data_IF_392281512888
#
_entry.id   IF_392281512888
#
_cell.length_a   1.000
_cell.length_b   1.000
_cell.length_c   1.000
_cell.angle_alpha   90.00
_cell.angle_beta   90.00
_cell.angle_gamma   90.00
#
_symmetry.space_group_name_H-M   'P 1'
#
loop_
_entity.id
_entity.type
_entity.pdbx_description
1 polymer ?
#
# COMPACT_ATOMS: atom_id res chain seq x y z
N UNK A 1 -34.17 2.50 -14.49
CA UNK A 1 -32.71 2.97 -13.76
C UNK A 1 -31.57 2.92 -14.12
N UNK A 2 -31.41 2.73 -15.45
CA UNK A 2 -29.60 2.53 -15.96
C UNK A 2 -29.10 3.74 -16.50
N UNK A 3 -29.68 4.78 -16.64
CA UNK A 3 -29.23 6.16 -16.99
C UNK A 3 -28.30 7.19 -15.64
N UNK A 4 -28.25 7.11 -14.52
CA UNK A 4 -28.19 7.41 -13.39
C UNK A 4 -26.71 6.86 -13.22
N UNK A 5 -26.82 5.32 -13.84
CA UNK A 5 -25.33 4.74 -13.28
C UNK A 5 -24.41 4.75 -14.50
N UNK A 6 -25.07 5.26 -15.77
CA UNK A 6 -24.12 5.37 -17.00
C UNK A 6 -23.39 6.87 -16.77
N UNK A 7 -24.07 7.86 -16.11
CA UNK A 7 -23.56 8.83 -16.04
C UNK A 7 -22.69 8.91 -15.21
N UNK A 8 -22.58 7.95 -14.00
CA UNK A 8 -21.85 8.30 -12.55
C UNK A 8 -20.29 7.51 -12.97
N UNK A 9 -20.55 6.35 -14.05
CA UNK A 9 -19.58 5.71 -14.39
C UNK A 9 -18.77 6.47 -15.42
N UNK A 10 -19.49 7.35 -15.98
CA UNK A 10 -18.56 8.55 -17.19
C UNK A 10 -18.03 9.29 -16.38
N UNK A 11 -18.53 9.61 -14.74
CA UNK A 11 -17.09 10.55 -13.95
C UNK A 11 -16.26 9.72 -13.50
N UNK A 12 -16.48 8.52 -12.71
CA UNK A 12 -15.38 7.55 -12.40
C UNK A 12 -14.56 7.28 -13.18
N UNK A 13 -14.75 6.95 -14.65
CA UNK A 13 -13.60 6.43 -15.43
C UNK A 13 -13.04 7.48 -15.94
N UNK A 14 -12.81 8.70 -15.70
CA UNK A 14 -11.64 9.80 -15.49
C UNK A 14 -11.31 9.81 -14.17
N UNK A 15 -11.27 9.69 -13.39
CA UNK A 15 -10.63 10.00 -12.28
C UNK A 15 -9.40 9.43 -12.59
N UNK A 16 -8.18 10.07 -11.83
CA UNK A 16 -7.13 9.51 -12.26
C UNK A 16 -6.26 9.36 -10.83
N UNK A 17 -6.42 10.51 -10.30
CA UNK A 17 -5.78 10.23 -8.79
C UNK A 17 -7.19 10.09 -7.44
N UNK A 18 -7.07 9.49 -7.06
CA UNK A 18 -8.29 9.61 -5.81
C UNK A 18 -7.64 9.46 -4.43
N UNK A 19 -8.25 10.55 -3.50
CA UNK A 19 -7.67 10.53 -2.17
C UNK A 19 -8.36 10.62 -1.36
N UNK A 20 -8.54 9.30 -0.42
CA UNK A 20 -9.46 8.96 0.09
C UNK A 20 -9.55 9.43 2.01
N UNK A 21 -9.94 10.40 2.39
CA UNK A 21 -10.01 10.44 3.91
C UNK A 21 -11.00 10.00 4.80
N UNK A 22 -10.82 9.35 5.41
CA UNK A 22 -11.32 8.52 6.39
C UNK A 22 -12.62 8.36 5.55
N UNK A 23 -13.02 7.38 5.08
CA UNK A 23 -14.66 6.99 4.80
C UNK A 23 -15.30 5.86 5.27
N UNK A 24 -16.26 5.83 5.70
CA UNK A 24 -17.43 4.84 5.09
C UNK A 24 -17.95 5.14 3.72
N UNK A 25 -17.00 4.16 3.05
CA UNK A 25 -17.41 4.43 1.54
C UNK A 25 -18.65 3.19 1.61
N UNK A 26 -19.83 3.97 1.11
CA UNK A 26 -21.04 3.13 0.91
C UNK A 26 -20.60 2.03 -0.19
N UNK A 27 -20.29 0.91 -0.03
CA UNK A 27 -19.96 0.27 -0.97
C UNK A 27 -20.35 -0.59 -1.81
N UNK A 28 -21.96 -0.40 -1.53
CA UNK A 28 -23.06 -0.85 -2.24
C UNK A 28 -23.20 0.26 -3.28
N UNK A 29 -23.02 1.53 -3.08
CA UNK A 29 -23.06 2.68 -4.25
C UNK A 29 -21.66 2.55 -5.55
N UNK A 30 -20.89 1.95 -5.14
CA UNK A 30 -19.67 1.65 -6.04
C UNK A 30 -19.06 0.87 -6.36
N UNK A 31 -19.81 -1.03 -5.78
CA UNK A 31 -18.78 -2.12 -5.99
C UNK A 31 -18.88 -1.90 -7.37
N UNK A 32 -20.18 -1.60 -8.44
CA UNK A 32 -20.61 -1.99 -10.20
C UNK A 32 -19.57 -1.06 -10.42
N UNK A 33 -19.06 0.26 -10.14
CA UNK A 33 -18.33 1.63 -10.62
C UNK A 33 -16.85 0.95 -11.23
N UNK A 34 -16.51 1.27 -12.42
CA UNK A 34 -15.11 0.59 -13.04
C UNK A 34 -13.86 2.19 -12.90
N UNK A 35 -12.94 2.58 -12.31
CA UNK A 35 -12.30 3.05 -12.07
C UNK A 35 -10.74 3.31 -13.33
N UNK A 36 -11.71 3.18 -14.63
CA UNK A 36 -10.58 2.85 -15.80
C UNK A 36 -9.53 3.90 -15.56
N UNK A 37 -9.71 4.94 -15.05
CA UNK A 37 -8.02 6.00 -15.61
C UNK A 37 -7.44 5.83 -14.20
N UNK A 38 -7.67 5.24 -12.99
CA UNK A 38 -7.18 5.81 -11.41
C UNK A 38 -6.12 5.17 -11.95
N UNK A 39 -4.81 5.79 -11.64
CA UNK A 39 -3.60 5.88 -11.27
C UNK A 39 -3.05 5.79 -9.93
N UNK A 40 -3.47 6.57 -9.28
CA UNK A 40 -2.91 6.56 -8.21
C UNK A 40 -4.53 6.63 -7.10
N UNK A 41 -4.01 5.59 -5.60
CA UNK A 41 -4.84 5.81 -4.81
C UNK A 41 -4.58 6.06 -3.25
N UNK A 42 -4.70 7.04 -2.90
CA UNK A 42 -4.08 7.48 -1.66
C UNK A 42 -5.51 7.52 -0.65
N UNK A 43 -4.95 6.17 0.38
CA UNK A 43 -5.99 6.14 1.71
C UNK A 43 -5.21 6.85 3.39
N UNK A 44 -5.95 8.00 3.54
CA UNK A 44 -5.50 8.50 4.93
C UNK A 44 -6.78 8.27 5.70
N UNK A 45 -6.51 7.44 6.52
CA UNK A 45 -7.02 6.86 8.04
C UNK A 45 -7.68 5.83 7.83
N UNK A 46 -8.78 5.17 8.69
CA UNK A 46 -9.33 3.76 8.50
C UNK A 46 -10.49 3.57 7.76
N UNK A 47 -10.09 2.88 6.70
CA UNK A 47 -10.87 2.02 5.30
C UNK A 47 -11.47 0.65 5.78
N UNK A 48 -12.79 0.58 5.16
CA UNK A 48 -13.52 -0.94 5.54
C UNK A 48 -13.53 -1.59 4.51
N UNK A 49 -12.78 -1.29 3.31
CA UNK A 49 -12.48 -2.46 1.76
C UNK A 49 -12.08 -0.89 1.21
N UNK A 50 -10.89 -1.60 0.57
CA UNK A 50 -10.37 -0.98 -1.04
C UNK A 50 -10.49 -1.66 -2.26
N UNK A 51 -11.10 -2.73 -2.34
CA UNK A 51 -11.10 -3.56 -3.29
C UNK A 51 -12.03 -2.99 -4.55
N UNK A 52 -12.64 -1.71 -4.36
CA UNK A 52 -13.85 -1.51 -5.84
C UNK A 52 -12.40 -0.45 -6.56
N UNK A 53 -11.29 -0.01 -5.89
CA UNK A 53 -10.59 0.45 -6.42
C UNK A 53 -9.13 -0.09 -6.40
N UNK A 54 -9.03 -1.50 -6.95
CA UNK A 54 -7.96 -2.13 -7.07
C UNK A 54 -8.14 -2.32 -8.67
N UNK A 55 -7.42 -2.10 -9.81
CA UNK A 55 -7.26 -2.09 -11.06
C UNK A 55 -5.84 -2.20 -11.28
N UNK A 56 -6.17 -2.57 -12.78
CA UNK A 56 -4.44 -2.75 -13.51
C UNK A 56 -3.85 -1.96 -14.00
N UNK A 57 -4.61 0.06 -14.12
CA UNK A 57 -4.02 0.97 -14.00
C UNK A 57 -3.38 1.46 -12.90
N UNK A 58 -3.19 1.07 -12.04
CA UNK A 58 -3.27 1.30 -10.13
C UNK A 58 -1.05 1.22 -10.68
N UNK A 59 -0.95 2.31 -10.52
CA UNK A 59 0.53 2.58 -10.32
C UNK A 59 1.03 3.09 -9.02
N UNK A 60 0.49 3.83 -8.23
CA UNK A 60 0.85 4.43 -7.06
C UNK A 60 -0.23 4.20 -6.01
N UNK A 61 0.41 3.90 -4.81
CA UNK A 61 -0.58 3.55 -3.70
C UNK A 61 -0.22 3.75 -2.41
N UNK A 62 -1.12 4.81 -1.68
CA UNK A 62 -0.58 5.56 -0.65
C UNK A 62 -1.25 4.40 0.99
N UNK A 63 -1.02 4.06 1.70
CA UNK A 63 -1.34 3.93 2.99
C UNK A 63 -0.71 5.13 4.24
N UNK A 64 -1.63 6.14 4.04
CA UNK A 64 -1.25 6.43 5.82
C UNK A 64 -1.97 6.55 6.48
N UNK A 65 -2.11 6.03 7.35
CA UNK A 65 -2.95 5.23 8.56
C UNK A 65 -1.84 4.06 9.29
N UNK A 66 -2.65 3.90 10.12
CA UNK A 66 -2.81 2.53 10.64
C UNK A 66 -2.64 1.35 9.71
N UNK A 67 -1.52 0.70 9.46
CA UNK A 67 -2.25 -0.13 7.92
C UNK A 67 -2.74 -1.33 9.02
N UNK A 68 -4.17 -1.26 8.36
CA UNK A 68 -5.36 -1.79 8.86
C UNK A 68 -5.97 -3.10 7.64
N UNK A 69 -5.18 -3.40 6.83
CA UNK A 69 -5.45 -4.22 5.51
C UNK A 69 -5.85 -5.86 6.51
N UNK A 70 -6.41 -5.85 5.88
CA UNK A 70 -6.70 -7.87 5.57
C UNK A 70 -5.45 -8.04 4.58
N UNK A 71 -5.55 -9.80 4.94
CA UNK A 71 -4.80 -10.73 4.22
C UNK A 71 -5.66 -10.75 2.66
N UNK A 72 -6.53 -10.93 2.82
CA UNK A 72 -7.65 -11.28 1.86
C UNK A 72 -7.27 -9.82 0.36
N UNK A 73 -7.52 -8.46 1.45
CA UNK A 73 -7.11 -7.64 0.23
C UNK A 73 -5.87 -7.35 0.17
N UNK A 74 -4.96 -7.86 0.61
CA UNK A 74 -3.69 -7.80 0.47
C UNK A 74 -3.28 -8.74 -1.08
N UNK A 75 -3.81 -9.27 -0.71
CA UNK A 75 -4.09 -10.82 -2.06
C UNK A 75 -4.47 -9.89 -3.49
N UNK A 76 -5.74 -9.42 -3.39
CA UNK A 76 -6.31 -8.80 -4.26
C UNK A 76 -5.40 -7.66 -4.77
N UNK A 77 -4.70 -7.20 -3.98
CA UNK A 77 -3.44 -6.41 -4.41
C UNK A 77 -2.81 -6.43 -5.54
N UNK A 78 -2.22 -7.86 -5.23
CA UNK A 78 -1.38 -8.33 -5.57
C UNK A 78 -1.65 -9.06 -6.69
N UNK A 79 -3.04 -9.23 -7.32
CA UNK A 79 -3.65 -10.13 -8.31
C UNK A 79 -4.41 -8.72 -9.17
N UNK A 80 -5.16 -7.75 -8.78
CA UNK A 80 -5.67 -6.71 -9.56
C UNK A 80 -4.82 -5.38 -9.49
N UNK A 81 -3.60 -5.41 -9.38
CA UNK A 81 -2.51 -4.06 -9.56
C UNK A 81 -1.25 -4.69 -10.18
N UNK A 82 -1.27 -5.42 -10.98
CA UNK A 82 0.13 -5.67 -11.75
C UNK A 82 1.08 -4.59 -11.96
N UNK A 83 0.28 -3.27 -12.31
CA UNK A 83 1.17 -2.46 -12.31
C UNK A 83 1.75 -1.53 -11.54
N UNK A 84 1.77 -2.04 -9.86
CA UNK A 84 2.08 -1.17 -8.91
C UNK A 84 3.45 -0.59 -8.97
N UNK A 85 3.67 -0.03 -9.38
CA UNK A 85 5.04 0.91 -8.78
C UNK A 85 6.00 1.96 -8.20
N UNK A 86 4.95 2.71 -7.67
CA UNK A 86 5.10 3.30 -5.79
C UNK A 86 4.38 2.68 -4.75
N UNK A 87 4.79 2.25 -3.55
CA UNK A 87 4.40 1.86 -2.64
C UNK A 87 4.77 2.66 -1.35
N UNK A 88 3.69 3.77 -0.73
CA UNK A 88 4.12 3.68 0.57
C UNK A 88 2.98 3.62 1.48
N UNK A 89 3.58 2.91 2.44
CA UNK A 89 3.13 2.66 4.01
C UNK A 89 3.49 3.29 4.73
N UNK A 90 2.74 4.56 5.34
CA UNK A 90 3.28 5.58 6.42
C UNK A 90 1.90 5.47 7.52
N UNK A 91 2.49 5.64 8.64
CA UNK A 91 1.86 5.99 9.58
C UNK A 91 0.58 7.13 9.85
N UNK A 92 -0.13 7.05 10.21
CA UNK A 92 -1.37 8.42 10.68
C UNK A 92 -0.58 9.48 11.19
N UNK A 93 -0.18 10.52 10.52
CA UNK A 93 0.42 11.92 11.06
C UNK A 93 -0.88 12.17 12.20
N UNK A 94 -0.92 11.20 13.23
CA UNK A 94 -2.03 12.41 14.70
C UNK A 94 -0.86 12.59 15.37
N UNK A 95 -1.22 13.77 15.82
CA UNK A 95 -0.74 14.69 17.02
C UNK A 95 -0.96 13.88 18.00
N UNK A 96 -0.94 13.48 18.88
CA UNK A 96 -1.43 13.60 20.50
C UNK A 96 -3.58 13.20 20.66
N UNK A 97 -3.75 12.30 19.77
CA UNK A 97 -4.95 12.03 20.48
C UNK A 97 -5.57 10.63 20.18
N UNK A 98 -6.08 10.22 21.53
CA UNK A 98 -6.86 9.07 22.03
C UNK A 98 -7.16 8.10 21.06
N UNK A 99 -6.25 6.96 21.69
CA UNK A 99 -6.49 5.29 21.26
C UNK A 99 -7.70 5.04 20.45
N UNK A 100 -8.09 4.95 19.46
CA UNK A 100 -9.52 4.76 18.79
C UNK A 100 -9.25 3.40 19.28
N UNK A 101 -10.77 2.92 19.27
CA UNK A 101 -11.22 1.67 20.02
C UNK A 101 -10.84 0.91 18.52
N UNK A 102 -9.42 0.24 18.64
CA UNK A 102 -9.53 -0.40 17.78
C UNK A 102 -10.38 -1.75 17.50
N UNK A 103 -11.71 -1.91 16.94
CA UNK A 103 -12.21 -2.87 16.53
C UNK A 103 -11.32 -3.81 16.18
N UNK A 104 -11.53 -5.07 16.65
CA UNK A 104 -10.67 -6.35 16.22
C UNK A 104 -10.67 -6.58 14.06
N UNK A 105 -10.01 -6.37 13.88
CA UNK A 105 -9.37 -6.58 12.33
C UNK A 105 -9.78 -7.98 11.80
N UNK A 106 -11.02 -8.45 11.45
CA UNK A 106 -11.01 -9.55 11.00
C UNK A 106 -10.24 -10.09 9.90
N UNK A 107 -9.24 -10.99 10.72
CA UNK A 107 -8.24 -11.37 9.62
C UNK A 107 -6.85 -10.55 9.40
N UNK A 108 -6.52 -10.33 10.39
CA UNK A 108 -4.90 -9.27 10.52
C UNK A 108 -3.79 -10.12 9.67
N UNK A 109 -3.21 -8.90 8.62
CA UNK A 109 -1.80 -9.52 7.99
C UNK A 109 -0.86 -10.09 9.00
N UNK A 110 -0.08 -11.13 8.05
CA UNK A 110 1.18 -11.84 9.08
C UNK A 110 2.21 -11.77 8.16
N UNK A 111 3.23 -11.69 8.66
CA UNK A 111 4.72 -11.69 8.05
C UNK A 111 4.43 -12.16 6.29
N UNK A 112 3.79 -13.49 6.79
CA UNK A 112 4.18 -14.28 5.19
C UNK A 112 3.06 -14.13 4.07
N UNK A 113 2.28 -13.40 4.54
CA UNK A 113 1.00 -12.91 3.68
C UNK A 113 1.76 -11.67 3.13
N UNK A 114 2.34 -10.54 3.94
CA UNK A 114 2.66 -9.23 3.44
C UNK A 114 4.15 -9.91 2.52
N UNK A 115 4.99 -10.77 3.20
CA UNK A 115 6.16 -11.22 2.07
C UNK A 115 5.84 -11.55 0.87
N UNK A 116 4.70 -12.88 0.92
CA UNK A 116 3.87 -12.95 -0.28
C UNK A 116 3.11 -11.85 -1.17
N UNK A 117 2.72 -10.63 -1.10
CA UNK A 117 2.78 -9.50 -1.49
C UNK A 117 3.50 -9.01 -2.27
N UNK A 118 4.70 -8.46 -1.51
CA UNK A 118 5.83 -8.06 -2.24
C UNK A 118 6.44 -8.95 -3.40
N UNK A 119 6.75 -10.60 -3.12
CA UNK A 119 6.64 -11.58 -4.24
C UNK A 119 6.03 -10.92 -5.49
N UNK A 120 4.85 -10.51 -5.13
CA UNK A 120 4.22 -10.13 -6.46
C UNK A 120 4.34 -8.46 -7.08
N UNK A 121 5.08 -7.73 -6.31
CA UNK A 121 5.30 -6.32 -6.54
C UNK A 121 6.80 -6.44 -8.03
N UNK A 122 6.70 -6.76 -9.08
CA UNK A 122 7.46 -6.70 -9.80
C UNK A 122 7.97 -5.75 -11.12
N UNK A 123 7.40 -4.83 -10.31
CA UNK A 123 7.65 -3.56 -11.08
C UNK A 123 8.02 -2.30 -9.86
N UNK A 124 8.22 -2.36 -8.57
CA UNK A 124 8.30 -1.85 -7.71
C UNK A 124 9.76 -0.86 -8.13
N UNK A 125 9.39 0.42 -8.52
CA UNK A 125 10.70 1.22 -8.26
C UNK A 125 10.73 2.03 -6.83
N UNK A 126 9.38 2.65 -6.07
CA UNK A 126 9.66 3.22 -4.82
C UNK A 126 9.11 2.33 -3.71
N UNK A 127 9.48 2.79 -2.89
CA UNK A 127 8.99 1.59 -1.92
C UNK A 127 9.27 2.99 -0.25
N UNK A 128 8.45 3.68 0.39
CA UNK A 128 8.31 3.82 2.00
C UNK A 128 7.79 3.19 2.84
N UNK A 129 8.17 2.42 3.78
CA UNK A 129 7.57 2.04 4.99
C UNK A 129 8.35 2.82 6.19
N UNK A 130 7.02 3.11 6.93
CA UNK A 130 7.07 4.31 8.28
C UNK A 130 6.88 3.48 9.69
N UNK A 131 7.15 3.58 10.44
CA UNK A 131 7.80 3.62 11.88
C UNK A 131 6.92 2.73 12.79
N UNK A 132 5.59 2.45 12.78
CA UNK A 132 4.20 2.24 13.22
C UNK A 132 4.27 0.41 12.73
N UNK A 133 5.48 0.40 11.49
CA UNK A 133 5.23 -0.98 10.48
C UNK A 133 6.04 -1.62 12.01
N UNK A 134 5.40 -2.84 12.59
CA UNK A 134 6.39 -3.82 13.32
C UNK A 134 8.01 -4.39 12.28
N UNK A 135 8.58 -4.34 12.91
CA UNK A 135 10.13 -4.87 12.29
C UNK A 135 10.44 -6.02 11.64
N UNK A 136 9.15 -7.19 12.34
CA UNK A 136 8.87 -8.44 11.20
C UNK A 136 8.30 -8.15 10.00
N UNK A 137 7.19 -6.86 9.98
CA UNK A 137 6.50 -6.63 8.60
C UNK A 137 7.72 -6.32 7.39
N UNK A 138 8.42 -4.77 8.19
CA UNK A 138 9.85 -4.53 7.42
C UNK A 138 10.37 -5.48 6.93
N UNK A 139 10.83 -6.36 7.76
CA UNK A 139 11.69 -7.58 7.40
C UNK A 139 10.74 -8.49 6.23
N UNK A 140 10.14 -8.79 6.66
CA UNK A 140 9.19 -9.75 5.40
C UNK A 140 9.12 -8.94 3.80
N UNK A 141 8.77 -7.45 4.07
CA UNK A 141 8.50 -6.81 2.99
C UNK A 141 10.23 -6.89 2.04
N UNK A 142 11.38 -6.87 2.83
CA UNK A 142 12.32 -7.06 2.78
C UNK A 142 12.99 -8.40 2.06
N UNK A 143 12.25 -9.71 2.61
CA UNK A 143 12.13 -10.94 2.02
C UNK A 143 11.66 -11.02 0.73
N UNK A 144 10.30 -10.37 1.01
CA UNK A 144 9.50 -10.87 -0.76
C UNK A 144 9.78 -10.13 -1.46
N UNK A 145 10.48 -9.08 -1.31
CA UNK A 145 11.11 -8.36 -2.33
C UNK A 145 12.16 -9.07 -3.45
N UNK A 146 12.17 -9.26 -5.00
CA UNK A 146 12.58 -10.01 -5.62
C UNK A 146 14.03 -9.51 -5.46
N UNK A 147 14.99 -10.41 -5.78
CA UNK A 147 16.80 -9.44 -6.09
C UNK A 147 16.68 -8.33 -6.92
N UNK A 148 15.90 -9.08 -8.28
CA UNK A 148 16.03 -8.26 -9.62
C UNK A 148 14.97 -7.11 -9.72
N UNK A 149 14.10 -6.87 -8.66
CA UNK A 149 13.64 -5.77 -8.33
C UNK A 149 14.13 -4.70 -7.16
N UNK A 150 14.69 -5.29 -5.82
CA UNK A 150 15.48 -4.26 -5.09
C UNK A 150 16.74 -3.93 -5.91
N UNK A 151 17.25 -4.49 -6.76
CA UNK A 151 18.45 -4.03 -7.71
C UNK A 151 18.04 -2.79 -8.33
N UNK A 152 16.53 -2.89 -8.94
CA UNK A 152 16.09 -1.67 -9.57
C UNK A 152 15.29 -0.57 -8.93
N UNK A 153 15.40 -0.47 -7.44
CA UNK A 153 14.69 0.87 -6.45
C UNK A 153 15.17 1.74 -6.81
N UNK A 154 14.55 2.92 -7.37
CA UNK A 154 15.06 4.06 -7.44
C UNK A 154 14.86 4.45 -5.98
N UNK A 155 14.07 4.58 -5.22
CA UNK A 155 13.80 5.02 -3.92
C UNK A 155 13.30 4.22 -2.75
N UNK A 156 14.19 4.23 -1.58
CA UNK A 156 13.65 3.38 -0.39
C UNK A 156 13.84 4.08 0.59
N UNK A 157 12.79 4.62 1.39
CA UNK A 157 12.62 5.31 2.45
C UNK A 157 11.94 4.55 3.67
N UNK A 158 13.14 4.60 4.93
CA UNK A 158 12.77 4.34 5.98
C UNK A 158 12.28 5.13 7.19
N UNK A 159 10.52 5.91 7.22
CA UNK A 159 10.72 6.65 8.02
C UNK A 159 10.28 6.74 9.24
N UNK A 160 11.48 6.82 9.79
CA UNK A 160 11.64 6.93 11.76
C UNK A 160 11.36 5.81 12.13
N UNK A 161 12.33 4.70 10.69
CA UNK A 161 12.28 3.43 11.53
C UNK A 161 13.72 3.24 12.08
N UNK A 162 14.16 3.23 13.55
CA UNK A 162 15.36 3.35 14.00
C UNK A 162 16.53 2.56 13.08
N UNK A 163 17.79 3.09 12.86
CA UNK A 163 18.92 2.31 12.19
C UNK A 163 18.87 0.85 13.17
N UNK A 164 18.66 0.77 14.68
CA UNK A 164 18.98 -0.69 15.46
C UNK A 164 17.97 -1.68 15.32
N UNK A 165 16.57 -0.71 15.19
CA UNK A 165 15.47 -1.38 14.73
C UNK A 165 15.27 -2.48 13.93
N UNK A 166 16.06 -2.14 12.45
CA UNK A 166 16.01 -3.43 11.61
C UNK A 166 16.78 -4.94 11.94
N UNK A 167 16.26 -5.53 11.83
CA UNK A 167 17.02 -7.01 11.53
C UNK A 167 18.34 -6.95 10.65
N UNK A 168 19.33 -7.64 11.33
CA UNK A 168 20.44 -8.07 10.48
C UNK A 168 20.23 -8.67 8.94
N UNK A 169 18.99 -9.38 8.74
CA UNK A 169 18.51 -9.42 7.82
C UNK A 169 18.58 -8.38 6.76
N UNK A 170 18.56 -7.52 7.08
CA UNK A 170 17.50 -6.22 6.50
C UNK A 170 19.40 -5.83 5.20
N UNK A 171 20.19 -6.27 6.00
CA UNK A 171 21.37 -5.36 5.57
C UNK A 171 21.87 -6.16 3.88
N UNK A 172 21.22 -6.92 3.80
CA UNK A 172 21.40 -8.32 2.89
C UNK A 172 20.55 -7.43 1.58
N UNK A 173 19.20 -7.58 2.09
CA UNK A 173 18.09 -6.62 0.95
C UNK A 173 18.97 -5.33 0.04
N UNK A 174 19.53 -4.63 1.35
CA UNK A 174 20.20 -2.87 1.37
C UNK A 174 21.17 -3.14 0.43
N UNK A 175 21.91 -3.96 0.33
CA UNK A 175 23.04 -4.64 -0.36
C UNK A 175 22.94 -4.77 -1.86
N UNK A 176 21.73 -5.22 -2.36
CA UNK A 176 20.97 -5.92 -3.12
C UNK A 176 20.49 -4.71 -3.84
N UNK A 177 20.38 -3.31 -2.96
CA UNK A 177 19.78 -2.28 -3.77
C UNK A 177 20.27 -1.41 -4.57
N UNK A 178 21.20 -1.75 -5.61
CA UNK A 178 22.40 -1.35 -6.40
C UNK A 178 21.86 -0.06 -7.12
N UNK A 179 20.81 0.72 -7.62
CA UNK A 179 20.34 1.48 -7.93
C UNK A 179 20.49 2.61 -7.02
N UNK A 180 20.04 2.59 -6.21
CA UNK A 180 19.41 3.57 -5.04
C UNK A 180 20.95 4.81 -5.18
N UNK A 181 20.70 5.55 -5.32
CA UNK A 181 21.46 6.47 -5.36
C UNK A 181 21.35 7.44 -4.18
N UNK A 182 21.87 7.12 -3.17
CA UNK A 182 22.38 7.44 -2.10
C UNK A 182 21.34 8.31 -0.97
N UNK A 183 20.00 7.91 -1.18
CA UNK A 183 18.62 8.24 -0.64
C UNK A 183 18.09 7.22 0.42
N UNK A 184 19.24 6.37 1.19
CA UNK A 184 18.69 5.98 2.35
C UNK A 184 18.05 6.68 3.30
N UNK A 185 16.68 7.52 3.45
CA UNK A 185 16.58 8.35 4.49
C UNK A 185 15.67 7.64 5.48
N UNK A 186 16.74 7.26 6.84
CA UNK A 186 16.36 7.01 7.95
C UNK A 186 16.14 8.01 8.82
#
# INVERSE_FOLDING_TARGET
>A
MGFQDDRRQLYVSKIRILNLHTGRIYFDLIESLKFESLTCLKLRGHHITILPFLQPNLKTLHFHSSFTLTRHELKQIAISCPNLCDLHILPLRTSNRSTPVVKPIPDPIDPETFSAFFKSCMNLNSLTLGKELPSSMVLAAFIGIQPSVAAKLDELVLWNIEPGALPQESCKFLESCTSLLSSIFV
#
